data_IF_311692120846
#
_entry.id   IF_311692120846
#
_cell.length_a   1.000
_cell.length_b   1.000
_cell.length_c   1.000
_cell.angle_alpha   90.00
_cell.angle_beta   90.00
_cell.angle_gamma   90.00
#
_symmetry.space_group_name_H-M   'P 1'
#
loop_
_entity.id
_entity.type
_entity.pdbx_description
1 polymer ?
#
# COMPACT_ATOMS: atom_id res chain seq x y z
N UNK A 1 20.99 9.76 -0.14
CA UNK A 1 19.40 8.65 0.49
C UNK A 1 19.41 8.00 -0.34
N UNK A 2 19.26 6.65 0.18
CA UNK A 2 19.08 5.36 -0.91
C UNK A 2 17.90 4.97 -1.04
N UNK A 3 17.37 5.09 -2.20
CA UNK A 3 15.86 4.58 -2.51
C UNK A 3 15.77 3.74 -2.69
N UNK A 4 14.58 3.03 -2.09
CA UNK A 4 14.00 1.75 -1.85
C UNK A 4 12.63 1.40 -2.81
N UNK A 5 13.58 0.08 -3.72
CA UNK A 5 13.52 -0.30 -4.70
C UNK A 5 12.98 -1.50 -4.42
N UNK A 6 11.65 -2.52 -4.70
CA UNK A 6 11.66 -4.06 -4.45
C UNK A 6 10.35 -4.43 -4.98
N UNK A 7 9.64 -5.64 -4.54
CA UNK A 7 8.22 -5.96 -5.54
C UNK A 7 7.70 -6.71 -4.29
N UNK A 8 6.29 -6.95 -4.90
CA UNK A 8 5.44 -7.47 -3.92
C UNK A 8 5.48 -9.47 -4.69
N UNK A 9 5.97 -9.61 -3.79
CA UNK A 9 6.57 -11.56 -3.85
C UNK A 9 5.52 -12.19 -3.14
N UNK A 10 5.59 -13.48 -3.78
CA UNK A 10 4.98 -14.79 -2.89
C UNK A 10 6.23 -14.98 -1.97
N UNK A 11 5.88 -15.38 -0.80
CA UNK A 11 7.03 -15.59 0.31
C UNK A 11 7.22 -16.87 -0.52
N UNK A 12 8.87 -17.14 0.00
CA UNK A 12 9.38 -18.46 -0.08
C UNK A 12 9.40 -19.38 1.36
N UNK A 13 10.11 -19.70 1.66
CA UNK A 13 10.24 -20.84 3.01
C UNK A 13 10.37 -20.10 4.24
N UNK A 14 11.03 -19.04 4.22
CA UNK A 14 11.05 -17.61 4.98
C UNK A 14 10.88 -16.46 4.51
N UNK A 15 10.79 -15.66 5.32
CA UNK A 15 10.75 -14.27 5.28
C UNK A 15 11.93 -13.61 4.80
N UNK A 16 12.90 -14.00 5.58
CA UNK A 16 14.29 -13.90 5.16
C UNK A 16 14.93 -13.88 3.55
N UNK A 17 14.52 -15.65 3.28
CA UNK A 17 14.98 -16.08 2.40
C UNK A 17 14.14 -15.08 0.82
N UNK A 18 12.90 -14.88 1.32
CA UNK A 18 12.38 -13.75 0.38
C UNK A 18 13.18 -12.63 0.33
N UNK A 19 13.66 -11.69 1.16
CA UNK A 19 14.18 -10.58 1.34
C UNK A 19 15.27 -10.83 0.49
N UNK A 20 16.14 -12.13 0.48
CA UNK A 20 17.71 -12.20 -0.01
C UNK A 20 17.36 -12.78 -1.61
N UNK A 21 16.11 -13.00 -1.70
CA UNK A 21 15.69 -13.27 -3.59
C UNK A 21 15.20 -11.95 -3.93
N UNK A 22 15.12 -10.73 -3.16
CA UNK A 22 14.68 -9.11 -3.65
C UNK A 22 16.00 -8.56 -3.62
N UNK A 23 17.09 -8.81 -2.43
CA UNK A 23 18.14 -8.50 -2.52
C UNK A 23 19.33 -8.72 -3.90
N UNK A 24 19.19 -10.25 -4.47
CA UNK A 24 20.01 -10.91 -5.24
C UNK A 24 19.83 -10.32 -6.95
N UNK A 25 18.13 -10.11 -6.50
CA UNK A 25 17.75 -9.16 -7.94
C UNK A 25 17.69 -7.59 -7.94
N UNK A 26 18.59 -7.21 -7.07
CA UNK A 26 18.88 -5.58 -7.35
C UNK A 26 18.29 -4.95 -6.13
N UNK A 27 17.24 -5.34 -5.72
CA UNK A 27 15.97 -4.62 -4.81
C UNK A 27 16.63 -4.46 -3.49
N UNK A 28 15.79 -3.74 -3.07
CA UNK A 28 16.01 -3.50 -1.24
C UNK A 28 14.89 -3.16 -0.18
N UNK A 29 13.96 -3.85 -0.87
CA UNK A 29 12.26 -3.57 -0.18
C UNK A 29 11.76 -5.04 -0.62
N UNK A 30 10.78 -4.97 0.06
CA UNK A 30 10.10 -6.37 -0.08
C UNK A 30 8.31 -6.07 0.66
N UNK A 31 7.29 -6.10 -0.25
CA UNK A 31 6.02 -6.26 0.21
C UNK A 31 5.25 -7.74 0.17
N UNK A 32 4.94 -8.23 1.10
CA UNK A 32 4.38 -9.20 1.45
C UNK A 32 2.50 -9.23 2.41
N UNK A 33 2.34 -10.24 2.02
CA UNK A 33 1.12 -10.96 2.68
C UNK A 33 1.72 -11.53 3.94
N UNK A 34 0.87 -11.43 5.58
CA UNK A 34 1.59 -11.64 6.56
C UNK A 34 0.20 -12.40 7.04
N UNK A 35 -0.86 -12.56 6.50
CA UNK A 35 -1.87 -12.89 6.39
C UNK A 35 -2.47 -14.05 5.20
N UNK A 36 -3.37 -14.78 5.04
CA UNK A 36 -4.20 -14.75 4.03
C UNK A 36 -4.37 -14.35 3.31
N UNK A 37 -4.46 -13.88 1.85
CA UNK A 37 -4.76 -12.50 1.52
C UNK A 37 -6.46 -12.81 0.87
N UNK A 38 -7.08 -13.96 1.79
CA UNK A 38 -8.52 -14.07 0.89
C UNK A 38 -9.43 -14.38 1.94
N UNK A 39 -8.89 -14.60 3.18
CA UNK A 39 -9.43 -14.69 4.25
C UNK A 39 -9.76 -13.80 5.29
N UNK A 40 -10.16 -13.93 6.43
CA UNK A 40 -10.30 -13.20 7.59
C UNK A 40 -9.46 -13.51 8.72
N UNK A 41 -9.23 -15.12 8.90
CA UNK A 41 -8.32 -15.89 9.77
C UNK A 41 -6.93 -15.16 10.13
N UNK A 42 -7.07 -15.17 11.48
CA UNK A 42 -6.27 -14.35 12.34
C UNK A 42 -4.68 -15.75 12.02
N UNK A 43 -3.15 -15.01 11.74
CA UNK A 43 -2.29 -16.14 11.76
C UNK A 43 -1.60 -15.93 13.35
N UNK A 44 -0.63 -16.91 13.79
CA UNK A 44 -0.45 -17.32 15.14
C UNK A 44 0.64 -16.16 15.07
N UNK A 45 0.79 -15.32 15.71
CA UNK A 45 1.80 -14.28 16.06
C UNK A 45 3.39 -14.77 16.38
N UNK A 46 2.88 -15.77 17.01
CA UNK A 46 4.22 -16.14 17.92
C UNK A 46 5.48 -16.81 16.71
N UNK A 47 4.72 -16.86 15.62
CA UNK A 47 5.61 -17.51 14.32
C UNK A 47 5.99 -15.88 13.90
N UNK A 48 5.72 -14.92 13.98
CA UNK A 48 6.66 -13.49 13.92
C UNK A 48 7.25 -12.83 15.07
N UNK A 49 6.70 -13.27 16.08
CA UNK A 49 7.70 -12.89 17.20
C UNK A 49 9.13 -13.83 17.35
N UNK A 50 9.12 -14.78 16.55
CA UNK A 50 10.12 -15.63 16.73
C UNK A 50 11.56 -15.28 15.24
N UNK A 51 10.94 -15.10 14.57
CA UNK A 51 11.68 -14.21 13.77
C UNK A 51 11.81 -12.82 13.28
N UNK A 52 11.18 -11.72 14.30
CA UNK A 52 11.24 -10.10 14.49
C UNK A 52 12.49 -9.77 14.35
N UNK A 53 13.75 -10.19 15.30
CA UNK A 53 15.23 -9.65 15.19
C UNK A 53 15.86 -10.12 13.96
N UNK A 54 15.73 -11.25 13.73
CA UNK A 54 15.77 -11.34 12.30
C UNK A 54 15.76 -10.67 11.39
N UNK A 55 14.59 -10.23 11.04
CA UNK A 55 14.18 -9.00 9.89
C UNK A 55 14.69 -7.92 10.12
N UNK A 56 14.95 -7.04 11.63
CA UNK A 56 15.09 -5.68 11.74
C UNK A 56 16.70 -6.19 11.47
N UNK A 57 17.82 -7.26 11.98
CA UNK A 57 18.82 -7.26 11.78
C UNK A 57 18.99 -7.24 10.37
N UNK A 58 18.56 -8.21 9.24
CA UNK A 58 18.81 -8.05 8.05
C UNK A 58 18.60 -6.40 7.34
N UNK A 59 17.14 -6.12 7.77
CA UNK A 59 16.74 -4.81 7.45
C UNK A 59 17.90 -3.65 7.33
N UNK A 60 18.84 -3.66 8.61
CA UNK A 60 19.44 -3.09 9.73
C UNK A 60 20.94 -3.16 8.78
N UNK A 61 21.29 -4.09 8.29
CA UNK A 61 22.44 -4.83 7.77
C UNK A 61 22.56 -5.01 6.30
N UNK A 62 21.49 -4.67 5.61
CA UNK A 62 21.60 -4.89 4.04
C UNK A 62 20.44 -3.37 3.52
N UNK A 63 20.48 -2.25 4.67
CA UNK A 63 19.49 -1.36 4.18
C UNK A 63 18.22 -1.57 3.48
N UNK A 64 17.76 -2.47 3.79
CA UNK A 64 16.32 -3.34 3.71
C UNK A 64 15.14 -2.58 4.40
N UNK A 65 13.86 -2.64 3.49
CA UNK A 65 12.20 -2.06 4.03
C UNK A 65 11.19 -3.29 3.99
N UNK A 66 10.57 -3.45 4.75
CA UNK A 66 9.35 -4.19 4.53
C UNK A 66 8.47 -3.42 4.34
N UNK A 67 7.19 -3.81 3.50
CA UNK A 67 5.91 -3.10 3.83
C UNK A 67 5.03 -4.40 3.72
N UNK A 68 3.36 -3.99 4.18
CA UNK A 68 2.85 -5.24 4.08
C UNK A 68 1.24 -4.52 3.26
N UNK A 69 1.10 -5.19 2.56
CA UNK A 69 -0.02 -5.61 1.90
C UNK A 69 -1.08 -6.03 2.67
N UNK A 70 -1.84 -5.75 2.78
CA UNK A 70 -3.81 -6.11 4.08
C UNK A 70 -4.28 -7.44 2.96
N UNK A 71 -4.98 -8.16 3.98
CA UNK A 71 -5.93 -8.86 3.43
C UNK A 71 -6.83 -8.67 2.34
N UNK A 72 -7.32 -8.86 0.98
CA UNK A 72 -8.01 -8.42 0.39
C UNK A 72 -9.74 -8.51 0.81
N UNK A 73 -9.79 -9.26 1.80
CA UNK A 73 -11.11 -9.37 2.76
C UNK A 73 -11.39 -7.83 3.42
N UNK A 74 -10.42 -6.86 4.02
CA UNK A 74 -10.68 -6.34 4.43
C UNK A 74 -11.28 -5.17 3.58
N UNK A 75 -12.49 -4.36 4.21
CA UNK A 75 -13.25 -3.51 3.35
C UNK A 75 -13.73 -2.17 4.09
N UNK A 76 -12.66 -0.81 4.27
CA UNK A 76 -12.76 0.19 5.46
C UNK A 76 -14.81 0.44 5.34
N UNK A 77 -15.23 0.74 4.45
CA UNK A 77 -16.36 1.14 4.32
C UNK A 77 -17.51 0.07 4.72
N UNK A 78 -16.58 -1.48 4.53
CA UNK A 78 -18.30 -2.26 5.21
C UNK A 78 -18.85 -1.76 6.71
N UNK A 79 -20.03 -1.73 6.74
CA UNK A 79 -20.72 -2.00 8.43
C UNK A 79 -20.00 -3.17 8.80
N UNK A 80 -19.93 -3.02 10.20
CA UNK A 80 -19.67 -4.25 10.86
C UNK A 80 -20.91 -5.29 11.00
N UNK A 81 -21.27 -6.48 10.56
CA UNK A 81 -22.27 -7.12 10.61
C UNK A 81 -22.01 -8.27 10.96
N UNK A 82 -22.57 -9.13 11.39
CA UNK A 82 -22.45 -10.51 11.64
C UNK A 82 -23.94 -11.01 10.89
N UNK A 83 -23.89 -11.53 10.03
CA UNK A 83 -25.33 -11.84 9.25
C UNK A 83 -25.97 -10.10 9.55
N UNK A 84 -27.09 -10.27 9.69
CA UNK A 84 -27.83 -9.31 9.51
C UNK A 84 -27.69 -8.50 11.01
N UNK A 85 -27.16 -8.76 12.01
CA UNK A 85 -27.07 -8.23 12.96
C UNK A 85 -25.57 -6.87 12.92
N UNK A 86 -25.66 -5.89 13.42
CA UNK A 86 -25.05 -4.78 13.94
C UNK A 86 -23.99 -5.29 15.10
N UNK A 87 -22.53 -5.30 14.82
CA UNK A 87 -22.04 -5.72 15.45
C UNK A 87 -21.13 -5.10 16.02
N UNK A 88 -20.44 -4.09 17.53
CA UNK A 88 -18.94 -3.57 17.80
C UNK A 88 -18.03 -3.41 16.74
N UNK A 89 -17.18 -2.74 17.14
CA UNK A 89 -15.70 -2.99 16.08
C UNK A 89 -14.47 -3.90 16.56
N UNK A 90 -14.75 -3.65 18.20
CA UNK A 90 -13.82 -4.92 18.49
C UNK A 90 -14.48 -6.36 18.19
N UNK A 91 -15.71 -7.17 17.48
CA UNK A 91 -15.93 -7.93 17.36
C UNK A 91 -16.17 -8.48 15.36
N UNK A 92 -15.48 -7.46 14.95
CA UNK A 92 -15.80 -7.14 13.51
C UNK A 92 -14.46 -7.82 12.93
N UNK A 93 -14.83 -9.09 12.33
CA UNK A 93 -13.04 -9.98 11.76
C UNK A 93 -12.29 -9.07 10.96
N UNK A 94 -13.29 -8.24 10.05
CA UNK A 94 -12.49 -8.06 9.03
C UNK A 94 -11.18 -6.53 9.49
N UNK A 95 -11.73 -6.04 10.69
CA UNK A 95 -10.88 -4.92 11.35
C UNK A 95 -10.00 -5.54 12.63
N UNK A 96 -10.20 -6.82 13.01
CA UNK A 96 -9.54 -7.37 13.92
C UNK A 96 -8.43 -7.91 13.25
N UNK A 97 -8.22 -8.36 11.82
CA UNK A 97 -7.55 -8.52 10.82
C UNK A 97 -6.53 -7.47 10.75
N UNK A 98 -7.09 -6.30 10.05
CA UNK A 98 -6.08 -5.31 10.37
C UNK A 98 -5.55 -4.78 10.99
N UNK A 99 -5.65 -5.09 12.36
CA UNK A 99 -5.15 -4.61 13.43
C UNK A 99 -4.19 -5.55 13.89
N UNK A 100 -4.13 -6.59 13.20
CA UNK A 100 -3.71 -7.86 13.77
C UNK A 100 -2.27 -7.66 12.60
N UNK A 101 -2.49 -7.72 11.41
CA UNK A 101 -1.55 -7.19 10.16
C UNK A 101 -0.73 -5.97 11.12
N UNK A 102 -1.08 -4.94 11.24
CA UNK A 102 -0.72 -3.71 11.82
C UNK A 102 0.10 -4.02 13.09
N UNK A 103 -0.18 -4.98 13.85
CA UNK A 103 0.80 -5.60 15.28
C UNK A 103 1.97 -5.90 14.74
N UNK A 104 1.81 -6.96 13.44
CA UNK A 104 2.77 -7.59 12.97
C UNK A 104 3.53 -7.06 12.26
N UNK A 105 3.40 -5.57 11.74
CA UNK A 105 3.93 -4.72 10.90
C UNK A 105 5.15 -3.96 12.03
N UNK A 106 4.47 -3.65 13.33
CA UNK A 106 5.22 -3.29 14.08
C UNK A 106 6.32 -4.09 14.38
N UNK A 107 5.96 -5.21 14.86
CA UNK A 107 7.00 -6.31 15.37
C UNK A 107 8.38 -6.20 14.56
N UNK A 108 7.76 -6.48 13.15
CA UNK A 108 8.96 -6.87 12.31
C UNK A 108 9.47 -5.98 11.78
N UNK A 109 9.11 -4.46 12.31
CA UNK A 109 9.63 -2.94 11.95
C UNK A 109 9.15 -2.94 10.57
N UNK A 110 7.84 -3.12 10.17
CA UNK A 110 7.77 -2.84 8.90
C UNK A 110 7.67 -1.44 8.08
N UNK A 111 7.54 -0.64 7.28
CA UNK A 111 6.85 1.09 7.23
C UNK A 111 5.50 0.89 7.51
N UNK A 112 4.63 -0.21 7.62
CA UNK A 112 3.44 -0.31 7.64
C UNK A 112 2.53 -0.85 6.86
N UNK A 113 1.14 -0.94 7.19
CA UNK A 113 -0.09 -2.23 6.34
C UNK A 113 -0.54 -1.39 4.96
N UNK A 114 -0.14 -1.39 4.09
CA UNK A 114 -1.07 -0.91 2.73
C UNK A 114 -2.48 -1.46 2.54
N UNK A 115 -3.49 -0.20 2.62
CA UNK A 115 -5.27 -1.31 2.23
C UNK A 115 -5.65 -0.33 1.26
N UNK A 116 -6.60 -1.13 0.74
CA UNK A 116 -7.47 -0.37 -0.56
C UNK A 116 -8.39 0.26 0.28
N UNK A 117 -8.80 1.70 -0.12
CA UNK A 117 -9.36 1.61 -0.05
C UNK A 117 -10.91 1.22 -0.26
N UNK A 118 -12.36 1.44 0.71
CA UNK A 118 -13.23 1.11 1.02
C UNK A 118 -14.47 0.96 -0.14
N UNK A 119 -15.22 0.03 -0.50
CA UNK A 119 -15.93 -0.03 -1.45
C UNK A 119 -17.41 0.17 -0.41
N UNK A 120 -18.14 0.98 -1.16
CA UNK A 120 -19.89 1.27 -0.13
C UNK A 120 -20.82 0.07 -0.52
N UNK A 121 -20.40 -0.84 -1.29
CA UNK A 121 -21.52 -2.05 -2.02
C UNK A 121 -22.71 -1.71 -2.21
N UNK A 122 -23.97 -2.40 -1.60
CA UNK A 122 -24.70 -2.11 -1.14
C UNK A 122 -25.38 -0.75 -0.59
N UNK A 123 -24.56 -0.23 0.72
CA UNK A 123 -24.89 0.97 1.07
C UNK A 123 -24.80 2.57 0.11
N UNK A 124 -25.56 3.49 0.85
CA UNK A 124 -24.86 4.75 0.11
C UNK A 124 -23.64 5.08 0.09
N UNK A 125 -23.13 5.75 -0.47
CA UNK A 125 -21.97 6.38 -0.92
C UNK A 125 -21.49 6.92 0.59
N UNK A 126 -22.34 7.95 1.10
CA UNK A 126 -22.12 8.48 2.32
C UNK A 126 -21.88 7.84 3.45
N UNK A 127 -23.05 6.44 3.40
CA UNK A 127 -22.72 5.96 4.52
C UNK A 127 -21.35 4.66 4.71
N UNK A 128 -20.89 4.86 3.42
CA UNK A 128 -19.73 3.75 3.22
C UNK A 128 -18.33 4.73 3.52
N UNK A 129 -18.26 6.21 3.37
CA UNK A 129 -17.75 7.69 3.92
C UNK A 129 -17.75 7.30 5.21
N UNK A 130 -18.72 7.34 5.88
CA UNK A 130 -19.02 7.39 7.26
C UNK A 130 -18.37 6.48 7.86
N UNK A 131 -18.59 5.07 7.62
CA UNK A 131 -18.10 3.82 8.15
C UNK A 131 -16.40 3.63 8.04
N UNK A 132 -15.80 4.22 6.65
CA UNK A 132 -14.56 4.00 6.62
C UNK A 132 -13.88 5.12 7.51
N UNK A 133 -14.14 6.04 7.61
CA UNK A 133 -13.95 7.34 8.75
C UNK A 133 -14.16 6.36 10.18
N UNK A 134 -14.82 5.87 10.33
CA UNK A 134 -15.20 5.64 12.10
C UNK A 134 -14.26 4.27 11.83
N UNK A 135 -14.00 3.54 11.32
CA UNK A 135 -12.99 2.27 11.15
C UNK A 135 -11.42 2.80 11.37
N UNK A 136 -11.52 3.59 10.70
CA UNK A 136 -9.92 4.19 10.63
C UNK A 136 -9.60 4.93 12.03
N UNK A 137 -10.72 5.37 12.76
CA UNK A 137 -10.57 6.05 13.70
C UNK A 137 -10.62 5.17 15.23
N UNK A 138 -11.21 4.23 14.36
CA UNK A 138 -11.20 2.82 15.68
C UNK A 138 -9.82 2.34 15.68
N UNK A 139 -9.47 2.13 14.33
CA UNK A 139 -7.86 1.31 13.99
C UNK A 139 -6.47 2.51 15.06
N UNK A 140 -7.12 4.03 14.19
CA UNK A 140 -5.99 4.82 14.89
C UNK A 140 -5.58 4.43 16.23
N UNK A 141 -7.05 4.88 17.19
CA UNK A 141 -7.00 4.68 18.59
C UNK A 141 -6.61 3.34 19.35
N UNK A 142 -6.64 2.24 18.67
CA UNK A 142 -5.94 0.85 18.78
C UNK A 142 -4.89 1.15 19.23
N UNK A 143 -4.06 1.58 18.16
CA UNK A 143 -2.68 2.10 17.52
C UNK A 143 -2.12 2.41 19.26
N UNK A 144 -2.51 3.77 18.63
CA UNK A 144 -2.52 4.99 20.11
C UNK A 144 -2.44 4.23 21.63
N UNK A 145 -3.53 3.55 21.36
CA UNK A 145 -3.73 3.12 22.89
C UNK A 145 -2.56 1.65 23.42
N UNK A 146 -2.15 0.89 22.41
CA UNK A 146 -1.48 0.06 22.61
C UNK A 146 0.32 0.16 21.95
N UNK A 147 0.37 1.58 22.12
CA UNK A 147 1.79 2.11 21.76
C UNK A 147 2.27 1.35 19.98
N UNK A 148 1.46 1.06 19.19
CA UNK A 148 1.86 0.28 17.77
C UNK A 148 2.23 1.53 16.97
N UNK A 149 3.84 1.45 16.87
CA UNK A 149 4.18 2.43 15.65
C UNK A 149 4.18 2.01 14.63
N UNK A 150 2.78 1.75 13.71
CA UNK A 150 2.52 0.91 12.37
C UNK A 150 1.34 2.55 11.78
N UNK A 151 1.74 2.51 10.36
CA UNK A 151 0.38 2.85 9.49
C UNK A 151 0.26 2.11 8.98
N UNK A 152 -1.40 2.55 8.90
CA UNK A 152 -2.65 2.60 7.77
C UNK A 152 -2.18 3.04 6.45
N UNK A 153 -1.67 2.46 5.69
CA UNK A 153 -1.63 3.07 4.07
C UNK A 153 -2.30 3.09 3.05
N UNK A 154 -2.91 4.20 2.84
CA UNK A 154 -4.63 3.74 1.98
C UNK A 154 -3.92 4.21 0.69
N UNK A 155 -4.19 2.94 -0.49
CA UNK A 155 -4.16 2.89 -1.34
C UNK A 155 -4.93 3.59 -2.10
N UNK A 156 -4.34 4.71 -3.59
CA UNK A 156 -5.10 5.57 -4.41
C UNK A 156 -5.82 4.40 -5.15
N UNK A 157 -7.76 4.89 -4.92
CA UNK A 157 -8.34 3.42 -5.91
C UNK A 157 -7.85 3.51 -7.33
N UNK A 158 -8.28 2.60 -8.13
CA UNK A 158 -8.66 2.69 -9.75
C UNK A 158 -9.93 2.72 -10.11
N UNK A 159 -10.88 2.57 -9.08
CA UNK A 159 -12.57 3.19 -9.37
C UNK A 159 -13.60 2.16 -9.27
N UNK A 160 -12.70 0.91 -9.33
CA UNK A 160 -13.60 -0.46 -9.81
C UNK A 160 -14.73 -0.35 -8.83
N UNK A 161 -16.29 -0.77 -9.42
CA UNK A 161 -17.68 -1.10 -9.41
C UNK A 161 -17.72 -0.09 -8.20
N UNK A 162 -17.97 -0.36 -6.83
CA UNK A 162 -18.29 0.58 -6.02
C UNK A 162 -16.97 1.68 -4.59
N UNK A 163 -16.02 1.38 -5.45
CA UNK A 163 -14.94 2.17 -4.74
C UNK A 163 -14.90 3.79 -4.08
N UNK A 164 -14.85 3.60 -3.33
CA UNK A 164 -14.61 5.72 -2.52
C UNK A 164 -13.47 5.93 -3.09
N UNK A 165 -13.87 7.25 -3.15
CA UNK A 165 -12.66 8.05 -3.19
C UNK A 165 -11.61 8.11 -4.60
N UNK A 166 -12.58 7.61 -5.65
CA UNK A 166 -11.53 7.42 -7.10
C UNK A 166 -11.24 8.43 -7.51
N UNK A 167 -11.82 10.05 -6.85
CA UNK A 167 -11.51 11.70 -7.32
C UNK A 167 -10.34 11.58 -6.43
N UNK A 168 -9.08 12.33 -6.92
CA UNK A 168 -7.78 12.35 -6.11
C UNK A 168 -8.24 13.63 -5.00
N UNK A 169 -8.42 14.84 -5.61
CA UNK A 169 -9.32 15.72 -4.92
C UNK A 169 -10.16 15.03 -3.65
N UNK A 170 -11.29 14.03 -3.29
CA UNK A 170 -11.91 13.68 -2.42
C UNK A 170 -11.08 12.83 -1.66
N UNK A 171 -10.22 12.10 -1.86
CA UNK A 171 -9.24 11.17 -1.44
C UNK A 171 -8.36 12.32 -0.74
N UNK A 172 -7.63 13.01 -1.15
CA UNK A 172 -6.91 14.20 0.01
C UNK A 172 -7.77 14.66 0.85
N UNK A 173 -9.18 15.10 0.21
CA UNK A 173 -9.87 16.01 1.29
C UNK A 173 -10.49 15.26 2.39
N UNK A 174 -10.50 13.52 1.85
CA UNK A 174 -10.51 12.80 2.98
C UNK A 174 -9.64 12.61 4.01
N UNK A 175 -8.59 12.07 3.43
CA UNK A 175 -6.92 12.13 4.20
C UNK A 175 -6.85 13.13 5.20
N UNK A 176 -7.23 14.45 4.34
CA UNK A 176 -6.44 15.95 5.25
C UNK A 176 -7.72 16.18 6.36
N UNK A 177 -8.71 15.44 6.03
CA UNK A 177 -9.90 15.47 6.97
C UNK A 177 -9.33 14.75 8.85
N UNK A 178 -8.46 13.94 9.11
CA UNK A 178 -7.66 13.61 10.02
C UNK A 178 -6.76 14.59 10.80
N UNK A 179 -6.72 14.21 11.81
CA UNK A 179 -5.92 15.32 12.84
C UNK A 179 -4.59 15.20 12.59
N UNK A 180 -3.52 16.13 12.58
CA UNK A 180 -2.06 15.81 12.55
C UNK A 180 -1.69 14.62 13.33
N UNK A 181 -2.22 14.51 14.58
CA UNK A 181 -1.94 13.36 15.61
C UNK A 181 -2.04 12.18 14.58
N UNK A 182 -3.75 12.13 14.22
CA UNK A 182 -4.27 10.92 13.66
C UNK A 182 -3.31 10.61 12.42
N UNK A 183 -3.10 11.33 11.69
CA UNK A 183 -2.07 11.41 10.31
C UNK A 183 -0.60 10.84 11.19
N UNK A 184 -0.07 10.40 11.65
CA UNK A 184 1.03 10.13 12.34
C UNK A 184 0.88 8.36 12.19
N UNK A 185 -0.31 7.80 11.85
CA UNK A 185 -1.01 6.76 12.23
C UNK A 185 -0.94 6.42 10.57
N UNK A 186 -1.40 7.58 9.57
CA UNK A 186 -1.51 7.45 8.21
C UNK A 186 -0.62 7.45 7.44
N UNK A 187 -0.91 6.95 6.18
CA UNK A 187 0.09 6.98 5.26
C UNK A 187 -0.68 6.79 3.55
N UNK A 188 0.00 7.27 2.53
CA UNK A 188 -0.49 7.49 1.05
C UNK A 188 0.54 6.37 0.42
N UNK A 189 -0.52 5.21 -0.49
CA UNK A 189 0.17 4.26 -1.16
C UNK A 189 -0.77 5.03 -2.68
N UNK A 190 0.74 5.29 -3.36
CA UNK A 190 -0.05 5.88 -4.97
C UNK A 190 0.48 4.62 -5.83
N UNK A 191 -0.88 3.89 -6.59
CA UNK A 191 -0.67 2.87 -7.41
C UNK A 191 -1.12 3.37 -8.93
N UNK A 192 -0.16 3.54 -9.69
CA UNK A 192 0.01 4.22 -10.86
C UNK A 192 -0.57 3.48 -11.84
N UNK A 193 -1.27 1.96 -11.93
CA UNK A 193 -2.06 1.21 -12.78
C UNK A 193 -3.67 1.78 -12.15
N UNK A 194 -3.88 2.06 -10.96
CA UNK A 194 -4.55 2.21 -10.51
C UNK A 194 -4.72 3.75 -10.57
N UNK A 195 -4.04 4.83 -10.33
CA UNK A 195 -4.32 6.48 -11.19
C UNK A 195 -4.70 6.01 -12.61
N UNK A 196 -3.95 6.22 -13.42
CA UNK A 196 -4.49 5.71 -14.86
C UNK A 196 -5.44 5.23 -15.23
N UNK A 197 -6.34 4.11 -14.15
CA UNK A 197 -7.35 3.73 -14.40
C UNK A 197 -8.71 4.53 -13.85
N UNK A 198 -8.14 5.52 -12.90
CA UNK A 198 -8.79 6.72 -12.39
C UNK A 198 -9.33 7.70 -13.53
N UNK A 199 -8.55 7.85 -14.59
CA UNK A 199 -8.44 9.04 -15.37
C UNK A 199 -7.32 10.38 -15.04
N UNK A 200 -6.13 9.60 -14.58
CA UNK A 200 -5.00 11.04 -14.02
C UNK A 200 -3.88 10.42 -14.81
N UNK A 201 -3.08 11.32 -15.23
CA UNK A 201 -1.64 11.26 -15.54
C UNK A 201 -1.01 11.16 -14.13
N UNK A 202 0.49 10.39 -14.46
CA UNK A 202 0.97 9.77 -13.39
C UNK A 202 2.04 10.72 -12.60
N UNK A 203 2.63 11.71 -13.34
CA UNK A 203 2.87 13.03 -12.72
C UNK A 203 2.23 13.74 -11.93
N UNK A 204 0.76 14.45 -12.80
CA UNK A 204 0.07 15.09 -12.33
C UNK A 204 -0.55 14.79 -10.79
N UNK A 205 -0.81 13.23 -10.50
CA UNK A 205 -1.48 12.43 -9.88
C UNK A 205 -0.56 12.75 -8.40
N UNK A 206 0.67 12.20 -8.93
CA UNK A 206 2.10 12.79 -7.84
C UNK A 206 1.94 14.28 -7.16
N UNK A 207 1.92 15.05 -8.05
CA UNK A 207 2.05 16.44 -7.64
C UNK A 207 0.85 17.16 -6.78
N UNK A 208 -0.56 16.35 -7.03
CA UNK A 208 -1.86 16.95 -6.23
C UNK A 208 -1.31 16.10 -5.12
N UNK A 209 -0.66 14.81 -4.92
CA UNK A 209 -0.73 14.40 -3.57
C UNK A 209 0.58 15.14 -3.27
N UNK A 210 2.13 14.95 -3.46
CA UNK A 210 2.88 15.89 -2.71
C UNK A 210 2.89 17.52 -2.82
N UNK A 211 2.12 18.08 -2.96
CA UNK A 211 1.56 19.67 -2.59
C UNK A 211 1.25 19.76 -1.20
N UNK A 212 0.72 19.22 -0.31
CA UNK A 212 0.67 18.75 1.03
C UNK A 212 0.89 17.99 1.24
N UNK A 213 1.26 16.62 1.13
CA UNK A 213 1.25 15.55 1.68
C UNK A 213 2.62 14.23 1.16
N UNK A 214 3.27 15.25 0.66
CA UNK A 214 4.39 14.68 0.29
C UNK A 214 5.00 13.66 1.49
N UNK A 215 5.67 14.04 2.80
CA UNK A 215 5.61 13.24 3.90
C UNK A 215 4.56 12.15 4.13
N UNK A 216 3.88 12.33 3.92
CA UNK A 216 2.81 11.01 3.49
C UNK A 216 2.75 9.98 2.89
N UNK A 217 3.32 10.62 1.97
CA UNK A 217 3.47 9.12 0.55
C UNK A 217 4.96 7.88 1.08
N UNK A 218 3.95 7.35 1.32
CA UNK A 218 4.79 6.45 2.02
C UNK A 218 5.38 4.95 0.87
N UNK A 219 3.94 5.04 0.03
CA UNK A 219 5.00 3.98 -0.98
C UNK A 219 4.53 4.36 -2.19
N UNK A 220 5.00 4.19 -3.39
CA UNK A 220 4.11 3.85 -4.42
C UNK A 220 4.41 2.47 -5.55
N UNK A 221 3.09 2.02 -5.84
CA UNK A 221 3.24 0.39 -6.32
C UNK A 221 2.86 1.53 -8.19
N UNK A 222 4.55 0.74 -8.65
CA UNK A 222 4.88 0.81 -9.98
C UNK A 222 4.45 0.10 -10.66
N UNK A 223 2.98 -0.29 -11.45
CA UNK A 223 2.38 -1.27 -12.09
C UNK A 223 2.03 -0.26 -14.02
N UNK A 224 2.35 -0.97 -14.73
CA UNK A 224 1.49 -0.42 -15.88
C UNK A 224 0.40 -1.44 -15.92
N UNK A 225 -0.87 -0.94 -16.91
CA UNK A 225 -2.14 -0.92 -16.75
C UNK A 225 -2.33 -2.09 -18.00
N UNK A 226 -3.31 -2.38 -17.65
CA UNK A 226 -3.84 -3.51 -19.22
C UNK A 226 -5.32 -2.85 -19.35
N UNK A 227 -5.45 -1.65 -19.18
CA UNK A 227 -6.71 -1.15 -19.44
C UNK A 227 -6.31 -0.09 -19.72
N UNK A 228 -6.79 0.94 -20.52
CA UNK A 228 -7.23 2.30 -21.22
C UNK A 228 -7.49 3.25 -20.01
N UNK A 229 -7.12 4.37 -20.20
CA UNK A 229 -6.76 5.86 -18.86
C UNK A 229 -8.63 5.88 -18.97
N UNK A 230 -8.49 6.01 -18.11
CA UNK A 230 -10.08 6.46 -16.91
C UNK A 230 -11.22 4.98 -17.40
N UNK A 231 -10.58 3.80 -17.51
CA UNK A 231 -11.67 2.58 -17.24
C UNK A 231 -12.54 2.64 -16.54
N UNK A 232 -11.60 2.87 -15.00
CA UNK A 232 -12.18 2.33 -13.65
C UNK A 232 -12.22 1.06 -13.35
N UNK A 233 -10.89 0.16 -14.46
CA UNK A 233 -10.65 -1.25 -13.89
C UNK A 233 -9.35 -1.54 -13.40
N UNK A 234 -9.05 -1.62 -12.43
CA UNK A 234 -7.83 -2.76 -12.10
C UNK A 234 -7.27 -3.83 -12.69
N UNK A 235 -6.38 -3.52 -13.46
CA UNK A 235 -5.53 -4.61 -13.97
C UNK A 235 -4.18 -4.26 -14.03
N UNK A 236 -3.31 -5.12 -13.11
CA UNK A 236 -1.79 -4.67 -13.31
C UNK A 236 -0.70 -5.21 -14.94
N UNK A 237 0.07 -4.47 -15.12
CA UNK A 237 0.78 -4.97 -16.44
C UNK A 237 1.94 -5.21 -16.12
N UNK A 238 3.20 -5.79 -17.05
CA UNK A 238 4.37 -5.44 -16.62
C UNK A 238 4.99 -4.25 -17.02
N UNK A 239 5.79 -3.73 -16.92
CA UNK A 239 6.46 -2.23 -17.55
C UNK A 239 6.39 -2.11 -18.61
N UNK A 240 7.25 -3.42 -19.04
CA UNK A 240 7.75 -3.85 -20.37
C UNK A 240 6.98 -4.48 -21.16
N UNK A 241 5.32 -4.71 -20.91
CA UNK A 241 4.44 -5.40 -21.50
C UNK A 241 4.00 -4.70 -22.96
N UNK A 242 3.87 -5.69 -24.15
CA UNK A 242 3.18 -4.74 -24.95
C UNK A 242 1.53 -4.84 -25.04
N UNK A 243 1.12 -5.29 -24.45
CA UNK A 243 -0.48 -5.14 -23.98
C UNK A 243 -0.95 -3.37 -22.77
N UNK A 244 0.26 -3.16 -22.43
CA UNK A 244 0.49 -1.91 -21.10
C UNK A 244 -0.41 -0.79 -21.95
N UNK A 245 -0.93 -0.40 -20.91
CA UNK A 245 -1.38 1.03 -21.72
C UNK A 245 -1.09 2.37 -21.55
N UNK A 246 -0.46 2.35 -20.37
CA UNK A 246 0.66 3.51 -19.54
C UNK A 246 1.87 3.38 -20.89
N UNK A 247 1.94 4.76 -21.57
CA UNK A 247 2.39 4.86 -22.31
C UNK A 247 4.47 5.02 -21.56
N UNK A 248 5.49 3.82 -22.16
CA UNK A 248 6.60 3.78 -21.59
C UNK A 248 7.41 5.09 -21.16
N UNK A 249 6.90 6.14 -21.74
CA UNK A 249 7.62 7.43 -21.69
C UNK A 249 7.10 8.26 -20.45
N UNK A 250 5.63 7.41 -19.96
CA UNK A 250 4.81 8.30 -19.10
C UNK A 250 5.84 7.99 -17.84
N UNK A 251 5.94 6.71 -17.77
CA UNK A 251 6.18 5.57 -16.40
C UNK A 251 7.85 6.23 -16.55
N UNK A 252 8.67 6.26 -17.50
CA UNK A 252 10.06 6.95 -17.71
C UNK A 252 10.22 8.41 -16.68
N UNK A 253 9.41 8.71 -17.51
CA UNK A 253 9.15 10.36 -17.01
C UNK A 253 8.87 11.20 -15.56
N UNK A 254 7.99 9.60 -15.24
CA UNK A 254 7.40 9.91 -13.53
C UNK A 254 9.25 9.15 -12.99
N UNK A 255 9.13 8.25 -13.08
CA UNK A 255 10.58 7.89 -12.69
C UNK A 255 11.77 9.18 -12.19
N UNK A 256 11.75 9.56 -13.35
CA UNK A 256 13.17 10.91 -13.55
C UNK A 256 12.41 12.06 -12.45
N UNK A 257 10.76 12.51 -12.59
CA UNK A 257 10.80 13.28 -11.28
C UNK A 257 10.40 13.15 -10.13
N UNK A 258 10.83 11.12 -9.78
CA UNK A 258 11.04 11.01 -8.40
C UNK A 258 12.63 10.80 -8.51
N UNK A 259 13.01 10.80 -8.98
CA UNK A 259 14.62 11.06 -9.03
C UNK A 259 15.29 12.48 -8.54
N UNK A 260 14.73 13.43 -9.38
CA UNK A 260 14.62 14.75 -9.10
C UNK A 260 14.50 15.30 -7.93
N UNK A 261 13.31 14.71 -7.73
CA UNK A 261 12.81 15.16 -6.26
C UNK A 261 13.57 14.49 -5.16
N UNK A 262 14.41 13.07 -5.09
CA UNK A 262 15.58 12.90 -4.39
C UNK A 262 16.52 13.74 -3.70
N UNK A 263 16.71 14.93 -4.85
CA UNK A 263 17.82 15.81 -4.72
C UNK A 263 17.39 16.68 -3.53
N UNK A 264 16.08 17.21 -4.03
CA UNK A 264 15.28 18.13 -2.81
C UNK A 264 14.63 18.04 -1.38
N UNK A 265 14.40 16.52 -1.47
CA UNK A 265 13.48 16.30 -0.01
C UNK A 265 14.50 15.36 0.73
N UNK A 266 14.13 15.26 2.16
CA UNK A 266 14.92 13.78 2.68
C UNK A 266 13.97 12.73 2.74
N UNK A 267 12.95 12.79 2.50
CA UNK A 267 11.47 11.38 2.67
C UNK A 267 11.81 10.77 1.01
N UNK A 268 11.89 9.57 0.82
CA UNK A 268 11.25 8.97 -0.63
C UNK A 268 10.76 7.72 -0.31
N UNK A 269 9.30 7.73 -1.08
CA UNK A 269 8.40 6.79 -0.69
C UNK A 269 9.22 5.34 -1.27
N UNK A 270 8.86 4.22 -0.87
CA UNK A 270 9.09 2.85 -0.84
C UNK A 270 8.96 2.86 -2.40
N UNK A 271 9.57 1.97 -3.48
CA UNK A 271 8.83 1.76 -4.77
C UNK A 271 8.76 -0.14 -4.83
N UNK A 272 7.38 -0.27 -4.93
CA UNK A 272 6.81 -1.78 -4.95
C UNK A 272 6.56 -2.11 -6.47
N UNK A 273 7.14 -3.13 -7.42
CA UNK A 273 6.39 -3.69 -8.36
C UNK A 273 5.48 -4.99 -7.95
N UNK A 274 4.00 -5.17 -8.66
CA UNK A 274 3.28 -5.44 -8.34
C UNK A 274 2.42 -6.41 -9.48
N UNK A 275 3.18 -5.87 -10.28
CA UNK A 275 3.24 -6.66 -11.76
C UNK A 275 3.61 -8.60 -11.66
N UNK A 276 2.45 -8.83 -12.82
CA UNK A 276 2.06 -9.98 -12.68
C UNK A 276 3.09 -10.91 -13.26
N UNK A 277 4.64 -10.64 -13.05
CA UNK A 277 5.85 -11.30 -14.15
C UNK A 277 6.45 -11.73 -12.70
N UNK A 278 7.18 -13.16 -13.47
CA UNK A 278 8.18 -13.54 -12.77
C UNK A 278 9.49 -12.68 -13.13
N UNK A 279 9.63 -11.52 -13.88
CA UNK A 279 10.87 -11.04 -14.84
C UNK A 279 10.86 -9.72 -13.98
N UNK A 280 10.58 -9.51 -12.15
CA UNK A 280 10.76 -8.45 -12.10
C UNK A 280 12.21 -7.85 -11.60
N UNK A 281 13.17 -8.72 -11.71
CA UNK A 281 14.70 -8.41 -11.50
C UNK A 281 15.33 -7.51 -13.18
N UNK A 282 14.76 -7.86 -14.35
CA UNK A 282 14.93 -6.76 -15.34
C UNK A 282 13.85 -5.16 -15.08
N UNK A 283 13.15 -5.33 -14.31
CA UNK A 283 12.23 -4.14 -14.29
C UNK A 283 13.23 -3.48 -13.06
N UNK A 284 13.24 -4.63 -12.19
CA UNK A 284 14.06 -3.28 -10.82
C UNK A 284 15.61 -2.95 -11.43
N UNK A 285 16.42 -3.41 -12.12
CA UNK A 285 17.28 -2.89 -12.95
C UNK A 285 17.26 -1.79 -13.91
N UNK A 286 16.22 -2.04 -14.32
CA UNK A 286 15.55 -0.59 -15.22
C UNK A 286 15.38 0.61 -14.58
N UNK A 287 14.51 0.07 -13.55
CA UNK A 287 14.56 1.64 -12.43
C UNK A 287 15.38 2.47 -11.86
N UNK A 288 16.30 0.90 -11.16
CA UNK A 288 17.60 1.28 -10.81
C UNK A 288 18.48 2.25 -11.46
N UNK A 289 18.60 2.06 -13.01
CA UNK A 289 19.47 2.83 -13.87
C UNK A 289 18.94 4.19 -14.09
N UNK A 290 17.12 4.44 -13.34
CA UNK A 290 17.07 5.97 -13.75
C UNK A 290 17.02 6.41 -12.74
N UNK A 291 16.74 6.31 -11.40
CA UNK A 291 17.01 6.92 -10.00
C UNK A 291 17.93 7.19 -9.27
#
# INVERSE_FOLDING_TARGET
MSIYIGAHINREKTIIKTMETITKNGGNCLQLFVSNPRSTSLVNIDNYLSIADDIKEYSAKHNFKTIIHSSYTINLARECKNGKRVIPMNECSWIQTLLHELYISHIIGSSGVVVHVGKHTTQTREQGLENMRAALEYVIDNLQKNEISAKVVLETPAGQGTELLTDLNEFLIFYNSFTEEQRKYLGICLDTAHIWAAGYELSDAHKMISNKNAEDLVAIHLNNSKVIKGSRVDRHATLFDNTGTIPYNSIKQYLELLRDKKKATKHLPIIILETPSTKYADELLWIANIL
#
